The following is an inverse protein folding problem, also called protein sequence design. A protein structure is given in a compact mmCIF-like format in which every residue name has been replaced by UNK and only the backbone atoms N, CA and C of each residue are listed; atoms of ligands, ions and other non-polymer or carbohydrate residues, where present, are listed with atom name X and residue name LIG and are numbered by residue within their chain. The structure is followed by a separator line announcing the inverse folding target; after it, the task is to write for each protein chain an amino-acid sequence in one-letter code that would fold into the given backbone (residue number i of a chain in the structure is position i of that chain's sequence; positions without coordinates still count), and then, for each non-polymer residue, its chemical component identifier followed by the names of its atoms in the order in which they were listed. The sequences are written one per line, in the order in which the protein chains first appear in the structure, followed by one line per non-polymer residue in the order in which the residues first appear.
data_IF_151316075969
#
_entry.id   IF_151316075969
#
_cell.length_a   1.000
_cell.length_b   1.000
_cell.length_c   1.000
_cell.angle_alpha   90.00
_cell.angle_beta   90.00
_cell.angle_gamma   90.00
#
_symmetry.space_group_name_H-M   'P 1'
#
loop_
_entity.id
_entity.type
_entity.pdbx_description
1 polymer ?
#
# COMPACT_ATOMS: atom_id res chain seq x y z
N UNK A 1 42.67 78.35 -41.89
CA UNK A 1 42.54 76.96 -41.63
C UNK A 1 43.09 76.56 -40.54
N UNK A 2 42.78 76.50 -39.32
CA UNK A 2 43.08 75.82 -38.07
C UNK A 2 42.17 75.53 -37.09
N UNK A 3 41.17 73.95 -37.38
CA UNK A 3 40.42 73.46 -36.43
C UNK A 3 40.57 72.40 -37.13
N UNK A 4 40.99 71.39 -36.71
CA UNK A 4 41.02 69.41 -37.14
C UNK A 4 42.08 69.34 -36.45
N UNK A 5 41.93 68.86 -35.17
CA UNK A 5 43.21 68.09 -34.48
C UNK A 5 42.25 67.60 -32.99
N UNK A 6 41.25 67.99 -32.43
CA UNK A 6 41.05 67.53 -31.18
C UNK A 6 40.26 66.85 -31.37
N UNK A 7 38.96 66.36 -32.47
CA UNK A 7 38.31 65.07 -32.95
C UNK A 7 39.18 64.00 -32.52
N UNK A 8 40.05 63.86 -33.56
CA UNK A 8 40.81 62.68 -33.94
C UNK A 8 41.64 62.23 -32.91
N UNK A 9 41.72 62.55 -32.04
CA UNK A 9 42.91 62.52 -30.56
C UNK A 9 41.54 61.65 -29.66
N UNK A 10 40.49 62.24 -29.19
CA UNK A 10 39.23 62.31 -28.90
C UNK A 10 38.65 61.05 -29.31
N UNK A 11 38.42 60.74 -30.26
CA UNK A 11 37.77 59.38 -31.06
C UNK A 11 39.18 58.25 -30.84
N UNK A 12 39.99 58.34 -30.65
CA UNK A 12 41.71 57.63 -30.95
C UNK A 12 41.41 56.96 -29.27
N UNK A 13 41.39 58.13 -28.40
CA UNK A 13 41.21 57.74 -27.51
C UNK A 13 40.00 56.81 -26.46
N UNK A 14 38.92 57.65 -27.23
CA UNK A 14 37.49 56.58 -27.08
C UNK A 14 37.67 55.09 -27.39
N UNK A 15 37.89 54.91 -28.72
CA UNK A 15 38.27 53.81 -29.15
C UNK A 15 39.39 52.35 -28.48
N UNK A 16 40.45 53.18 -28.06
CA UNK A 16 40.97 52.54 -27.43
C UNK A 16 40.48 52.34 -25.96
N UNK A 17 40.07 52.97 -25.37
CA UNK A 17 39.12 52.84 -23.98
C UNK A 17 37.92 51.54 -24.41
N UNK A 18 36.89 51.78 -25.43
CA UNK A 18 36.58 51.12 -25.67
C UNK A 18 36.99 49.47 -25.73
N UNK A 19 38.15 49.17 -26.71
CA UNK A 19 38.82 48.15 -26.82
C UNK A 19 39.69 47.65 -25.32
N UNK A 20 40.09 48.34 -24.73
CA UNK A 20 40.63 47.91 -23.64
C UNK A 20 39.61 47.14 -22.40
N UNK A 21 37.98 48.02 -22.26
CA UNK A 21 37.02 47.63 -21.72
C UNK A 21 36.73 45.93 -22.27
N UNK A 22 36.97 45.90 -23.81
CA UNK A 22 36.03 44.32 -24.02
C UNK A 22 37.12 43.59 -23.93
N UNK A 23 38.52 43.94 -23.63
CA UNK A 23 39.74 43.09 -23.50
C UNK A 23 40.27 42.85 -21.36
N UNK A 24 38.69 43.10 -20.76
CA UNK A 24 38.46 43.03 -19.03
C UNK A 24 37.45 41.94 -19.47
N UNK A 25 36.79 41.61 -19.97
CA UNK A 25 36.15 40.52 -20.11
C UNK A 25 36.99 39.33 -21.05
N UNK A 26 37.51 38.81 -19.97
CA UNK A 26 38.64 38.05 -20.58
C UNK A 26 37.24 36.64 -19.83
N UNK A 27 37.13 36.22 -20.85
CA UNK A 27 36.50 34.89 -21.16
C UNK A 27 36.72 34.04 -19.99
N UNK A 28 36.33 34.09 -18.63
CA UNK A 28 36.51 33.15 -17.62
C UNK A 28 35.55 32.01 -18.00
N UNK A 29 36.56 31.07 -19.01
CA UNK A 29 36.02 29.72 -18.64
C UNK A 29 36.02 29.73 -17.35
N UNK A 30 34.89 29.17 -17.19
CA UNK A 30 34.48 28.41 -15.92
C UNK A 30 35.67 27.25 -15.51
N UNK A 31 35.96 26.81 -14.23
CA UNK A 31 36.75 25.96 -14.10
C UNK A 31 36.44 24.69 -14.36
N UNK A 32 36.82 23.80 -15.38
CA UNK A 32 36.02 22.37 -15.47
C UNK A 32 36.13 21.81 -13.78
N UNK A 33 34.20 20.96 -13.85
CA UNK A 33 33.85 20.81 -12.51
C UNK A 33 33.27 19.94 -13.44
N UNK A 34 32.55 18.59 -11.89
CA UNK A 34 31.14 18.42 -12.45
C UNK A 34 30.16 18.44 -11.75
N UNK A 35 29.17 18.86 -11.97
CA UNK A 35 27.91 19.26 -11.35
C UNK A 35 27.42 18.44 -11.67
N UNK A 36 25.95 18.50 -10.71
CA UNK A 36 24.59 17.70 -10.58
C UNK A 36 23.73 18.36 -10.96
N UNK A 37 22.64 18.05 -11.83
CA UNK A 37 21.69 18.49 -11.55
C UNK A 37 20.28 18.60 -11.35
N UNK A 38 19.40 18.74 -11.20
CA UNK A 38 17.65 18.37 -11.04
C UNK A 38 17.24 19.53 -11.89
N UNK A 39 16.16 19.35 -12.78
CA UNK A 39 16.08 19.62 -14.03
C UNK A 39 16.64 21.28 -14.35
N UNK A 40 17.14 22.00 -13.86
CA UNK A 40 17.59 23.25 -14.26
C UNK A 40 18.39 23.57 -12.76
N UNK A 41 18.12 22.98 -11.83
CA UNK A 41 18.94 23.25 -10.55
C UNK A 41 19.90 22.50 -10.25
N UNK A 42 21.48 23.54 -10.09
CA UNK A 42 22.42 22.90 -9.62
C UNK A 42 22.22 22.25 -8.08
N UNK A 43 22.19 20.78 -8.14
CA UNK A 43 22.17 20.61 -6.48
C UNK A 43 23.49 20.43 -5.62
N UNK A 44 24.71 20.02 -6.83
CA UNK A 44 26.00 19.95 -6.22
C UNK A 44 27.38 20.31 -7.39
N UNK A 45 28.53 20.63 -6.94
CA UNK A 45 29.08 20.79 -8.14
C UNK A 45 30.74 20.63 -7.66
N UNK A 46 31.80 19.83 -8.27
CA UNK A 46 33.30 20.06 -7.34
C UNK A 46 33.79 20.28 -8.35
N UNK A 47 34.96 21.14 -8.31
CA UNK A 47 35.92 21.81 -9.23
C UNK A 47 36.91 20.00 -8.97
N UNK A 48 37.37 19.80 -10.67
CA UNK A 48 38.29 18.73 -10.92
C UNK A 48 39.63 19.18 -11.40
N UNK A 49 40.39 19.84 -10.46
CA UNK A 49 41.78 20.84 -11.08
C UNK A 49 42.85 19.35 -10.91
N UNK A 50 42.50 17.99 -10.82
CA UNK A 50 42.93 16.70 -10.88
C UNK A 50 42.18 15.60 -10.69
N UNK A 51 42.94 14.80 -11.41
CA UNK A 51 42.12 13.38 -10.92
C UNK A 51 41.85 12.68 -10.16
N UNK A 52 40.60 12.11 -9.95
CA UNK A 52 40.01 11.84 -8.72
C UNK A 52 39.06 10.78 -8.61
N UNK A 53 38.53 10.75 -7.51
CA UNK A 53 36.54 9.91 -7.17
C UNK A 53 35.79 10.51 -6.52
N UNK A 54 34.77 10.97 -6.57
CA UNK A 54 33.61 11.47 -5.88
C UNK A 54 32.30 10.65 -5.66
N UNK A 55 31.71 10.70 -4.69
CA UNK A 55 30.61 10.10 -4.14
C UNK A 55 29.30 10.63 -4.62
N UNK A 56 28.53 10.12 -5.71
CA UNK A 56 27.17 10.63 -6.35
C UNK A 56 26.17 11.09 -4.92
N UNK A 57 25.78 12.59 -5.26
CA UNK A 57 25.05 13.17 -3.92
C UNK A 57 23.59 12.00 -3.89
N UNK A 58 23.23 11.76 -3.09
CA UNK A 58 21.96 11.78 -2.12
C UNK A 58 21.32 13.19 -2.58
N UNK A 59 19.88 13.03 -3.50
CA UNK A 59 19.15 13.94 -3.40
C UNK A 59 17.88 13.41 -3.99
N UNK A 60 17.04 14.08 -2.39
CA UNK A 60 15.45 14.21 -2.64
C UNK A 60 14.73 15.11 -3.87
N UNK A 61 14.44 14.78 -4.98
CA UNK A 61 13.71 15.94 -5.50
C UNK A 61 12.54 16.59 -5.17
N UNK A 62 12.36 17.72 -5.13
CA UNK A 62 11.37 18.67 -5.02
C UNK A 62 10.24 19.13 -5.46
N UNK A 63 9.73 18.30 -6.66
CA UNK A 63 8.33 17.86 -7.07
C UNK A 63 8.02 16.40 -6.56
N UNK A 64 8.73 16.06 -5.69
CA UNK A 64 8.15 14.63 -5.12
C UNK A 64 8.39 13.61 -5.74
N UNK A 65 8.99 13.13 -6.65
CA UNK A 65 9.65 12.46 -7.26
C UNK A 65 11.04 11.31 -6.90
N UNK A 66 11.16 10.49 -7.15
CA UNK A 66 12.24 9.53 -6.64
C UNK A 66 13.48 9.51 -7.48
N UNK A 67 14.29 9.76 -6.51
CA UNK A 67 15.93 10.01 -7.32
C UNK A 67 16.16 7.96 -7.63
N UNK A 68 16.13 7.61 -9.06
CA UNK A 68 16.50 6.58 -9.46
C UNK A 68 17.89 6.59 -9.79
N UNK A 69 18.35 7.48 -10.14
CA UNK A 69 20.35 7.52 -10.22
C UNK A 69 20.54 8.71 -11.09
N UNK A 70 21.38 9.09 -11.35
CA UNK A 70 22.67 9.53 -12.53
C UNK A 70 22.72 10.00 -13.40
N UNK A 71 22.42 10.04 -14.63
CA UNK A 71 22.93 10.09 -15.89
C UNK A 71 23.62 10.78 -16.73
N UNK A 72 24.96 11.05 -17.11
CA UNK A 72 25.74 12.22 -17.73
C UNK A 72 26.08 11.52 -19.28
N UNK A 73 26.29 12.50 -19.68
CA UNK A 73 27.55 12.05 -21.16
C UNK A 73 28.90 12.41 -20.93
N UNK A 74 29.65 11.32 -21.33
CA UNK A 74 31.23 10.83 -21.00
C UNK A 74 31.67 10.58 -21.86
N UNK A 75 32.29 11.51 -23.00
CA UNK A 75 32.36 11.06 -24.57
C UNK A 75 31.43 11.05 -25.01
N UNK A 76 31.36 9.30 -25.87
CA UNK A 76 30.52 9.47 -26.55
C UNK A 76 29.11 8.36 -25.79
N UNK A 77 29.20 8.12 -24.82
CA UNK A 77 28.73 6.90 -24.32
C UNK A 77 27.72 7.60 -22.99
N UNK A 78 26.97 7.18 -22.66
CA UNK A 78 26.03 7.39 -21.48
C UNK A 78 25.96 6.95 -20.17
N UNK A 79 27.15 7.28 -19.52
CA UNK A 79 26.43 6.48 -17.55
C UNK A 79 25.86 7.23 -17.41
N UNK A 80 24.65 5.68 -16.42
CA UNK A 80 24.04 5.89 -15.73
C UNK A 80 23.88 5.22 -14.47
N UNK A 81 24.41 5.75 -13.42
CA UNK A 81 25.01 5.34 -12.00
C UNK A 81 23.72 5.47 -11.07
N UNK A 82 23.81 4.99 -9.75
CA UNK A 82 23.21 4.90 -8.57
C UNK A 82 23.58 6.51 -7.87
N UNK A 83 22.56 6.79 -6.96
CA UNK A 83 23.10 7.75 -5.95
C UNK A 83 24.20 7.19 -4.91
N UNK A 84 25.20 8.01 -4.52
CA UNK A 84 25.89 7.10 -3.71
C UNK A 84 26.50 6.20 -3.87
N UNK A 85 26.43 6.26 -5.48
CA UNK A 85 28.23 5.10 -6.50
C UNK A 85 29.11 6.34 -6.50
N UNK A 86 30.24 5.24 -6.13
CA UNK A 86 31.42 6.54 -6.62
C UNK A 86 32.01 6.52 -8.13
N UNK A 87 32.19 7.18 -8.92
CA UNK A 87 32.63 7.80 -9.99
C UNK A 87 33.72 8.32 -10.14
N UNK A 88 34.64 7.65 -10.58
CA UNK A 88 36.29 8.27 -11.12
C UNK A 88 36.43 8.95 -12.03
N UNK A 89 37.05 10.39 -12.23
CA UNK A 89 37.20 11.50 -12.70
C UNK A 89 38.44 11.45 -13.11
N UNK A 90 38.95 11.66 -14.07
CA UNK A 90 40.03 12.51 -15.43
C UNK A 90 40.00 13.71 -14.51
N UNK A 91 41.56 14.17 -14.73
CA UNK A 91 41.64 15.93 -14.29
C UNK A 91 41.40 16.89 -15.75
N UNK A 92 41.14 17.97 -15.06
CA UNK A 92 40.00 19.05 -15.81
C UNK A 92 38.59 18.57 -16.88
N UNK A 93 38.48 17.30 -15.92
CA UNK A 93 36.66 16.63 -16.44
C UNK A 93 35.55 17.67 -16.16
N UNK A 94 34.65 18.30 -17.33
CA UNK A 94 33.61 18.60 -17.48
C UNK A 94 32.51 18.34 -17.56
N UNK A 95 32.00 17.41 -16.59
CA UNK A 95 30.55 16.80 -16.76
C UNK A 95 29.84 17.09 -15.81
N UNK A 96 28.31 17.16 -16.88
CA UNK A 96 27.26 17.58 -15.76
C UNK A 96 26.81 15.91 -15.93
N UNK A 97 26.39 15.88 -14.49
CA UNK A 97 25.39 14.41 -14.30
C UNK A 97 23.95 15.55 -14.29
N UNK A 98 22.34 14.54 -14.94
CA UNK A 98 21.23 14.64 -14.64
C UNK A 98 20.61 13.69 -13.16
N UNK A 99 20.04 14.25 -13.05
CA UNK A 99 18.63 13.86 -12.27
C UNK A 99 17.97 12.94 -13.16
N UNK A 100 17.87 11.42 -13.05
CA UNK A 100 17.06 10.33 -13.67
C UNK A 100 15.69 10.33 -12.32
N UNK A 101 14.37 10.70 -12.66
CA UNK A 101 13.34 11.02 -11.32
C UNK A 101 12.42 10.16 -11.92
N UNK A 102 11.38 9.30 -11.09
CA UNK A 102 10.35 8.52 -11.37
C UNK A 102 9.44 9.10 -10.44
N UNK A 103 7.85 9.60 -11.13
CA UNK A 103 7.07 9.57 -9.73
C UNK A 103 6.20 7.85 -10.21
N UNK A 104 6.14 7.37 -9.03
CA UNK A 104 5.70 6.04 -8.76
C UNK A 104 4.37 6.07 -7.34
N UNK A 105 3.40 5.85 -7.60
CA UNK A 105 2.45 5.64 -6.32
C UNK A 105 1.88 4.16 -6.21
N UNK A 106 1.83 3.61 -5.25
CA UNK A 106 0.85 2.26 -5.44
C UNK A 106 -0.59 2.97 -4.53
N UNK A 107 -1.40 2.75 -5.61
CA UNK A 107 -2.95 3.07 -4.95
C UNK A 107 -3.39 2.62 -3.57
N UNK A 108 -3.96 3.48 -3.22
CA UNK A 108 -4.74 3.04 -2.32
C UNK A 108 -5.70 1.90 -2.22
N UNK A 109 -6.73 2.17 -4.08
CA UNK A 109 -7.25 0.92 -3.96
C UNK A 109 -7.06 -0.26 -4.44
N UNK A 110 -7.50 -1.59 -3.85
CA UNK A 110 -7.18 -2.72 -3.51
C UNK A 110 -8.87 -3.55 -4.67
N UNK A 111 -8.38 -3.96 -5.78
CA UNK A 111 -9.41 -5.14 -6.23
C UNK A 111 -9.77 -6.53 -5.99
N UNK A 112 -10.53 -6.95 -5.23
CA UNK A 112 -10.83 -8.28 -5.46
C UNK A 112 -11.21 -8.39 -6.32
N UNK A 113 -10.78 -10.41 -6.58
CA UNK A 113 -11.30 -11.07 -7.55
C UNK A 113 -11.94 -12.14 -6.63
N UNK A 114 -13.35 -12.53 -7.26
CA UNK A 114 -13.79 -13.78 -6.38
C UNK A 114 -14.55 -14.42 -6.94
N UNK A 115 -14.13 -15.14 -7.63
CA UNK A 115 -14.68 -16.12 -8.81
C UNK A 115 -14.14 -18.01 -8.15
N UNK A 116 -14.31 -18.98 -9.26
CA UNK A 116 -14.00 -19.99 -8.60
C UNK A 116 -12.85 -20.93 -8.20
N UNK A 117 -11.84 -19.85 -8.78
CA UNK A 117 -10.34 -20.39 -8.45
C UNK A 117 -10.28 -19.92 -6.87
N UNK A 118 -11.21 -18.87 -6.42
CA UNK A 118 -11.01 -18.57 -4.94
C UNK A 118 -10.56 -16.66 -4.92
N UNK A 119 -10.48 -16.79 -3.79
CA UNK A 119 -10.00 -14.73 -3.81
C UNK A 119 -9.31 -14.42 -3.75
N UNK A 120 -9.00 -13.35 -4.96
CA UNK A 120 -7.77 -12.87 -4.55
C UNK A 120 -7.58 -11.33 -4.56
N UNK A 121 -6.94 -10.69 -4.52
CA UNK A 121 -6.55 -9.17 -4.06
C UNK A 121 -5.52 -8.66 -5.35
N UNK A 122 -6.11 -7.67 -5.85
CA UNK A 122 -5.21 -7.02 -7.13
C UNK A 122 -4.78 -5.80 -6.50
N UNK A 123 -3.13 -5.29 -6.43
CA UNK A 123 -2.82 -3.99 -5.78
C UNK A 123 -2.27 -3.23 -7.16
N UNK A 124 -2.66 -2.07 -7.99
CA UNK A 124 -1.69 -1.18 -8.61
C UNK A 124 -1.30 -0.16 -8.32
N UNK A 125 -0.37 -0.15 -9.43
CA UNK A 125 1.04 0.99 -9.21
C UNK A 125 1.14 1.81 -10.44
N UNK A 126 0.43 3.13 -10.62
CA UNK A 126 0.72 4.06 -11.29
C UNK A 126 2.48 4.78 -11.46
N UNK A 127 2.90 4.52 -12.43
CA UNK A 127 4.34 5.38 -12.78
C UNK A 127 4.25 6.55 -13.96
N UNK A 128 4.65 7.39 -13.66
CA UNK A 128 4.36 8.47 -14.83
C UNK A 128 5.21 8.27 -16.24
N UNK A 129 4.70 8.06 -17.31
CA UNK A 129 4.88 7.33 -18.32
C UNK A 129 6.63 7.71 -19.54
N UNK A 130 6.06 9.34 -19.19
CA UNK A 130 7.44 9.57 -20.01
C UNK A 130 9.01 9.52 -18.86
N UNK A 131 8.86 9.50 -17.66
CA UNK A 131 9.61 8.98 -17.04
C UNK A 131 9.95 7.08 -17.14
N UNK A 132 8.98 6.31 -17.33
CA UNK A 132 9.25 5.00 -17.34
C UNK A 132 10.41 4.91 -18.36
N UNK A 133 9.48 5.49 -19.46
CA UNK A 133 9.55 5.22 -20.84
C UNK A 133 11.00 6.04 -21.49
N UNK A 134 11.31 6.79 -20.55
CA UNK A 134 13.18 7.49 -21.23
C UNK A 134 13.66 6.09 -19.93
N UNK A 135 13.50 5.75 -18.76
CA UNK A 135 14.18 5.33 -17.59
C UNK A 135 14.24 3.98 -18.53
N UNK A 136 13.41 3.21 -19.24
CA UNK A 136 13.90 1.77 -20.11
C UNK A 136 15.05 2.43 -21.27
N UNK A 137 14.86 3.08 -21.55
CA UNK A 137 16.24 3.71 -22.59
C UNK A 137 17.67 3.54 -22.05
N UNK A 138 17.68 3.72 -20.73
CA UNK A 138 18.88 3.97 -20.02
C UNK A 138 18.96 2.34 -18.95
N UNK A 139 17.96 1.64 -18.94
CA UNK A 139 17.75 0.38 -18.25
C UNK A 139 17.08 -0.50 -19.16
N UNK A 140 17.37 -1.62 -20.13
CA UNK A 140 16.53 -1.49 -21.15
C UNK A 140 15.83 -2.89 -20.54
N UNK A 141 16.86 -3.71 -19.54
CA UNK A 141 16.45 -5.15 -18.90
C UNK A 141 15.81 -4.52 -17.19
N UNK A 142 14.84 -3.46 -17.20
CA UNK A 142 14.48 -3.11 -16.32
C UNK A 142 12.98 -3.78 -15.88
N UNK A 143 12.68 -4.04 -14.46
CA UNK A 143 11.62 -5.27 -14.53
C UNK A 143 10.76 -4.29 -13.45
N UNK A 144 9.27 -4.17 -13.82
CA UNK A 144 8.46 -3.50 -12.54
C UNK A 144 8.17 -4.98 -11.97
N UNK A 145 7.33 -4.79 -10.73
CA UNK A 145 6.50 -5.63 -9.86
C UNK A 145 6.00 -5.38 -8.43
N UNK A 146 5.88 -6.07 -7.64
CA UNK A 146 4.60 -5.74 -6.33
C UNK A 146 5.57 -6.54 -5.40
N UNK A 147 5.83 -6.08 -4.46
CA UNK A 147 6.34 -6.71 -2.81
C UNK A 147 4.77 -6.59 -2.64
N UNK A 148 4.28 -7.84 -2.15
CA UNK A 148 2.97 -8.25 -1.40
C UNK A 148 3.41 -9.00 -0.07
N UNK A 149 3.20 -8.23 0.91
CA UNK A 149 3.02 -9.66 2.65
C UNK A 149 1.78 -9.23 3.01
N UNK A 150 1.57 -9.80 4.28
CA UNK A 150 0.38 -9.26 5.86
C UNK A 150 0.95 -8.24 6.01
N UNK A 151 -0.53 -7.21 6.12
CA UNK A 151 0.00 -5.88 6.84
C UNK A 151 0.81 -5.53 7.74
N UNK A 152 0.34 -6.85 9.12
CA UNK A 152 1.25 -6.80 10.38
C UNK A 152 2.69 -6.90 9.74
N UNK A 153 3.19 -8.00 8.91
CA UNK A 153 4.61 -8.09 8.27
C UNK A 153 5.31 -6.30 7.73
N UNK A 154 4.55 -5.69 6.72
CA UNK A 154 4.69 -4.48 6.67
C UNK A 154 4.87 -3.29 7.81
N UNK A 155 4.05 -3.55 8.75
CA UNK A 155 4.51 -2.50 9.71
C UNK A 155 5.33 -3.19 10.93
N UNK A 156 5.95 -4.50 11.17
CA UNK A 156 7.41 -4.86 11.73
C UNK A 156 8.31 -4.39 10.79
N UNK A 157 8.42 -4.49 9.86
CA UNK A 157 9.60 -4.05 9.28
C UNK A 157 10.05 -2.56 9.34
N UNK A 158 11.13 -1.91 9.33
CA UNK A 158 11.78 -0.65 9.37
C UNK A 158 11.67 -0.35 8.17
N UNK A 159 11.82 -0.82 7.63
CA UNK A 159 10.59 -0.16 5.66
C UNK A 159 10.04 -0.87 5.04
N UNK A 160 8.84 -0.77 4.43
CA UNK A 160 8.32 -1.71 3.52
C UNK A 160 8.92 -1.54 2.07
N UNK A 161 10.03 -2.22 2.10
CA UNK A 161 11.09 -2.89 0.90
C UNK A 161 11.37 -4.46 1.32
N UNK A 162 11.92 -5.17 -0.03
CA UNK A 162 12.73 -6.12 0.09
C UNK A 162 13.63 -6.59 1.42
N UNK A 163 14.45 -5.32 1.06
CA UNK A 163 15.57 -5.18 2.37
C UNK A 163 15.07 -5.11 3.97
N UNK A 164 14.37 -3.92 4.04
CA UNK A 164 13.48 -3.92 5.57
C UNK A 164 12.45 -5.40 5.43
N UNK A 165 11.82 -5.73 5.08
CA UNK A 165 11.30 -7.11 4.94
C UNK A 165 12.29 -8.28 5.03
N UNK A 166 13.21 -8.69 4.91
CA UNK A 166 14.23 -9.85 4.88
C UNK A 166 15.23 -9.67 6.08
N UNK A 167 15.37 -8.07 6.88
CA UNK A 167 16.04 -8.05 7.78
C UNK A 167 15.11 -8.09 9.08
N UNK A 168 13.60 -8.25 8.88
CA UNK A 168 12.80 -8.25 10.26
C UNK A 168 12.11 -10.12 9.86
N UNK A 169 13.29 -10.69 8.87
CA UNK A 169 13.12 -12.21 8.94
C UNK A 169 11.25 -12.50 8.42
N UNK A 170 10.48 -11.38 7.87
CA UNK A 170 9.48 -11.85 7.14
C UNK A 170 8.96 -11.93 5.87
N UNK A 171 7.87 -12.99 5.94
CA UNK A 171 7.44 -13.35 4.54
C UNK A 171 6.85 -12.41 3.85
N UNK A 172 7.43 -12.46 2.66
CA UNK A 172 6.67 -11.34 1.44
C UNK A 172 6.32 -12.72 0.18
N UNK A 173 5.80 -12.13 -1.08
CA UNK A 173 5.68 -12.59 -2.08
C UNK A 173 6.40 -11.28 -3.04
N UNK A 174 7.42 -11.80 -4.26
CA UNK A 174 7.45 -10.91 -4.80
C UNK A 174 6.65 -11.00 -6.43
N UNK A 175 5.89 -9.98 -6.68
CA UNK A 175 5.22 -10.75 -8.03
C UNK A 175 5.53 -9.67 -8.84
N UNK A 176 6.50 -10.14 -9.80
CA UNK A 176 7.14 -9.36 -11.21
C UNK A 176 6.16 -9.14 -11.96
N UNK A 177 5.77 -7.81 -12.61
CA UNK A 177 4.84 -7.59 -13.51
C UNK A 177 5.11 -8.39 -15.28
N UNK A 178 4.57 -9.27 -16.16
CA UNK A 178 4.78 -9.42 -17.17
C UNK A 178 4.34 -8.48 -18.17
N UNK A 179 3.72 -7.38 -18.08
CA UNK A 179 3.15 -6.14 -18.42
C UNK A 179 2.72 -5.46 -17.93
N UNK A 180 1.69 -4.76 -18.64
CA UNK A 180 0.73 -3.21 -18.04
C UNK A 180 -0.58 -3.70 -18.25
N UNK A 181 -1.11 -3.47 -16.97
CA UNK A 181 -2.37 -3.38 -16.84
C UNK A 181 -2.90 -2.74 -17.12
N UNK A 182 -2.72 -1.57 -17.26
CA UNK A 182 -3.79 -0.52 -17.98
C UNK A 182 -2.76 0.59 -18.52
N UNK A 183 -2.67 1.44 -19.22
CA UNK A 183 -2.30 2.62 -20.06
C UNK A 183 -2.97 3.45 -19.88
N UNK A 184 -2.84 4.50 -19.80
CA UNK A 184 -3.12 5.83 -19.75
C UNK A 184 -2.60 6.93 -20.55
N UNK A 185 -2.72 8.26 -21.01
CA UNK A 185 -1.94 9.19 -21.39
C UNK A 185 -0.92 9.61 -20.86
N UNK A 186 -1.27 9.59 -19.26
CA UNK A 186 0.34 10.10 -18.84
C UNK A 186 0.54 8.99 -17.77
N UNK A 187 -0.26 7.93 -17.84
CA UNK A 187 0.38 6.97 -16.73
C UNK A 187 0.67 5.74 -17.57
N UNK A 188 1.36 4.35 -16.74
CA UNK A 188 1.52 3.26 -16.89
C UNK A 188 1.43 2.48 -16.01
N UNK A 189 0.34 1.69 -15.80
CA UNK A 189 0.00 1.08 -14.23
C UNK A 189 0.20 -0.39 -14.75
N UNK A 190 1.13 -0.92 -13.53
CA UNK A 190 1.17 -2.81 -13.61
C UNK A 190 0.80 -3.16 -11.77
N UNK A 191 0.36 -4.37 -12.14
CA UNK A 191 -0.31 -4.71 -10.83
C UNK A 191 0.60 -5.97 -10.37
N UNK A 192 0.23 -6.37 -9.23
CA UNK A 192 0.46 -7.37 -8.19
C UNK A 192 -0.75 -8.25 -8.05
N UNK A 193 -0.94 -9.21 -8.04
CA UNK A 193 -1.81 -9.77 -7.80
C UNK A 193 -1.75 -11.52 -6.28
N UNK A 194 -2.17 -11.18 -5.69
CA UNK A 194 -2.12 -12.66 -4.49
C UNK A 194 -3.59 -13.53 -4.61
N UNK A 195 -3.65 -14.46 -5.41
CA UNK A 195 -4.50 -15.41 -5.59
C UNK A 195 -4.72 -16.76 -5.04
N UNK A 196 -5.96 -17.17 -5.00
CA UNK A 196 -6.10 -18.31 -4.11
C UNK A 196 -6.17 -18.14 -2.38
N UNK A 197 -6.25 -17.01 -2.20
CA UNK A 197 -6.18 -17.08 -0.53
C UNK A 197 -6.93 -18.24 0.00
N UNK A 198 -6.22 -18.62 1.28
CA UNK A 198 -7.32 -19.84 1.77
C UNK A 198 -7.97 -18.96 2.78
N UNK A 199 -9.28 -19.76 3.14
CA UNK A 199 -10.68 -19.06 3.70
C UNK A 199 -10.23 -18.81 5.17
N UNK A 200 -9.37 -19.49 5.43
CA UNK A 200 -8.34 -18.86 7.00
C UNK A 200 -7.93 -17.23 6.78
N UNK A 201 -7.33 -17.19 6.09
CA UNK A 201 -6.66 -16.19 5.84
C UNK A 201 -7.31 -14.72 5.00
N UNK A 202 -8.77 -15.09 5.34
CA UNK A 202 -9.78 -13.99 4.48
C UNK A 202 -9.86 -12.37 5.18
N UNK A 203 -9.41 -13.03 6.50
CA UNK A 203 -9.96 -11.91 7.64
C UNK A 203 -8.24 -10.94 7.33
N UNK A 204 -7.26 -11.46 7.20
CA UNK A 204 -5.87 -11.01 7.23
C UNK A 204 -5.79 -9.90 6.05
N UNK A 205 -4.95 -8.85 6.97
CA UNK A 205 -4.94 -7.63 5.97
C UNK A 205 -3.93 -7.86 4.95
N UNK A 206 -3.79 -7.50 4.17
CA UNK A 206 -2.38 -7.59 2.61
C UNK A 206 -2.19 -6.38 2.74
N UNK A 207 -1.14 -5.85 2.63
CA UNK A 207 -0.15 -4.56 2.35
C UNK A 207 0.90 -5.16 0.71
N UNK A 208 0.87 -3.67 -0.16
CA UNK A 208 1.47 -4.23 -1.48
C UNK A 208 2.16 -3.07 -1.99
N UNK A 209 3.72 -3.34 -2.20
CA UNK A 209 4.33 -2.11 -2.83
C UNK A 209 4.51 -2.59 -4.07
N UNK A 210 4.62 -1.53 -5.49
CA UNK A 210 5.05 -1.63 -6.26
C UNK A 210 6.27 -0.85 -6.31
N UNK A 211 7.19 -1.56 -7.31
CA UNK A 211 8.73 -1.34 -7.49
C UNK A 211 9.15 -1.49 -8.80
N UNK A 212 10.31 -0.78 -9.32
CA UNK A 212 11.07 -0.35 -10.57
C UNK A 212 12.40 -1.14 -10.37
N UNK A 213 13.16 -2.12 -11.11
CA UNK A 213 14.36 -3.04 -10.51
C UNK A 213 15.17 -2.20 -11.93
N UNK A 214 16.03 -1.95 -11.80
CA UNK A 214 17.03 -0.83 -12.56
C UNK A 214 18.22 -1.51 -12.89
N UNK A 215 19.22 -1.83 -14.00
CA UNK A 215 20.11 -2.17 -13.85
C UNK A 215 21.13 -0.90 -14.67
N UNK A 216 22.15 -0.63 -13.24
CA UNK A 216 23.13 0.50 -13.91
C UNK A 216 24.30 0.22 -15.01
N UNK A 217 24.95 1.58 -15.38
CA UNK A 217 25.98 1.20 -16.18
C UNK A 217 27.53 0.58 -15.75
N UNK A 218 27.65 0.58 -14.61
CA UNK A 218 28.28 0.03 -13.72
C UNK A 218 28.13 -1.53 -13.45
N UNK A 219 27.23 -2.15 -14.02
CA UNK A 219 26.17 -3.69 -13.84
C UNK A 219 25.90 -3.91 -12.12
N UNK A 220 25.71 -2.54 -11.63
CA UNK A 220 25.01 -2.84 -10.13
C UNK A 220 23.39 -3.31 -10.65
N UNK A 221 22.69 -3.41 -9.93
CA UNK A 221 20.99 -3.15 -9.81
C UNK A 221 20.48 -2.55 -8.92
N UNK A 222 19.92 -1.83 -8.56
CA UNK A 222 19.10 -0.80 -7.87
C UNK A 222 17.43 -1.10 -8.16
N UNK A 223 16.99 -0.75 -6.67
CA UNK A 223 15.22 -0.91 -6.59
C UNK A 223 14.76 0.74 -6.15
N UNK A 224 13.60 0.63 -7.09
CA UNK A 224 13.29 1.92 -6.45
C UNK A 224 11.58 1.91 -6.24
N UNK A 225 10.87 2.03 -4.96
CA UNK A 225 9.88 1.68 -4.77
C UNK A 225 8.40 2.49 -4.62
N UNK A 226 7.67 2.37 -5.32
CA UNK A 226 6.64 3.31 -4.85
C UNK A 226 5.98 4.18 -3.69
N UNK A 227 5.85 5.34 -3.72
CA UNK A 227 5.33 6.10 -2.97
C UNK A 227 3.73 5.12 -2.48
N UNK A 228 3.51 5.38 -1.55
CA UNK A 228 2.30 4.86 -0.83
C UNK A 228 1.12 6.02 -1.02
N UNK A 229 0.04 5.48 -1.33
CA UNK A 229 -0.66 6.92 -1.03
C UNK A 229 -1.31 7.59 0.25
N UNK A 230 -1.67 8.45 0.73
CA UNK A 230 -2.00 8.91 1.56
C UNK A 230 -2.97 7.78 2.62
N UNK A 231 -2.43 7.45 3.69
CA UNK A 231 -3.49 6.78 4.66
C UNK A 231 -3.41 4.99 4.64
N UNK A 232 -2.43 4.72 4.10
CA UNK A 232 -1.98 3.33 3.55
C UNK A 232 -0.56 2.74 4.13
N UNK A 233 -0.70 1.95 4.61
CA UNK A 233 -0.15 0.99 4.63
C UNK A 233 -0.89 -0.40 4.04
N UNK A 234 -1.82 0.08 2.82
CA UNK A 234 -2.62 -0.96 1.85
C UNK A 234 -3.36 -2.10 2.39
N UNK A 235 -3.80 -1.91 3.65
CA UNK A 235 -3.73 -2.94 4.22
C UNK A 235 -5.23 -3.20 3.94
N UNK A 236 -5.82 -4.16 3.29
CA UNK A 236 -7.34 -4.77 2.77
C UNK A 236 -7.28 -6.07 2.91
N UNK A 237 -8.25 -6.29 3.71
CA UNK A 237 -8.69 -7.61 3.80
C UNK A 237 -9.65 -8.51 2.67
N UNK A 238 -9.59 -9.67 1.95
CA UNK A 238 -11.00 -9.96 1.40
C UNK A 238 -12.29 -9.98 1.96
N UNK A 239 -12.02 -10.27 3.29
CA UNK A 239 -13.35 -9.95 3.88
C UNK A 239 -13.66 -8.57 3.92
N UNK A 240 -13.19 -7.65 4.15
CA UNK A 240 -13.54 -6.28 4.21
C UNK A 240 -13.59 -5.74 2.66
N UNK A 241 -13.24 -5.93 1.47
CA UNK A 241 -13.76 -5.95 0.65
C UNK A 241 -14.77 -6.97 0.23
N UNK A 242 -15.14 -7.73 0.79
CA UNK A 242 -16.66 -8.57 0.52
C UNK A 242 -17.66 -7.87 1.18
N UNK A 243 -17.41 -7.50 2.86
CA UNK A 243 -18.33 -6.40 3.16
C UNK A 243 -18.75 -4.87 2.59
N UNK A 244 -17.98 -4.11 2.18
CA UNK A 244 -17.94 -3.58 1.20
C UNK A 244 -18.54 -3.03 0.09
N UNK A 245 -18.37 -4.30 -0.64
CA UNK A 245 -19.50 -4.64 -2.17
C UNK A 245 -20.68 -5.13 -1.10
N UNK A 246 -20.92 -6.02 -0.14
CA UNK A 246 -22.02 -6.24 0.09
C UNK A 246 -22.86 -4.98 0.27
N UNK A 247 -22.25 -4.11 1.07
CA UNK A 247 -23.02 -3.12 1.39
C UNK A 247 -23.37 -1.78 0.97
N UNK A 248 -22.68 -1.58 -0.26
CA UNK A 248 -22.84 -0.69 -1.69
C UNK A 248 -23.62 -0.84 -2.25
N UNK A 249 -24.95 -0.17 -1.58
CA UNK A 249 -26.19 -0.35 -2.17
C UNK A 249 -27.09 1.24 -1.55
N UNK A 250 -28.04 1.66 -2.44
CA UNK A 250 -28.89 2.61 -2.88
C UNK A 250 -30.32 2.49 -2.30
N UNK A 251 -30.96 3.43 -1.76
CA UNK A 251 -32.45 3.09 -1.64
C UNK A 251 -33.23 3.31 -2.94
N UNK A 252 -32.51 3.79 -4.25
CA UNK A 252 -33.71 3.73 -5.44
C UNK A 252 -32.95 3.65 -6.64
N UNK A 253 -33.61 2.67 -7.51
CA UNK A 253 -32.64 2.31 -8.69
C UNK A 253 -31.73 3.68 -9.48
N UNK A 254 -30.60 3.22 -9.74
CA UNK A 254 -29.68 4.53 -10.17
C UNK A 254 -28.49 3.48 -11.81
N UNK A 255 -28.17 4.51 -12.50
CA UNK A 255 -27.09 3.82 -13.50
C UNK A 255 -25.83 3.06 -12.42
N UNK A 256 -25.74 3.48 -11.02
CA UNK A 256 -24.74 2.91 -10.20
C UNK A 256 -25.21 1.50 -9.63
N UNK A 257 -26.38 1.15 -9.50
CA UNK A 257 -27.13 0.80 -8.85
C UNK A 257 -28.63 0.17 -9.56
N UNK A 258 -28.09 -0.45 -10.42
CA UNK A 258 -29.31 -1.10 -11.02
C UNK A 258 -29.67 -2.39 -11.06
N UNK A 259 -29.21 -3.12 -10.36
CA UNK A 259 -29.59 -4.52 -9.83
C UNK A 259 -30.46 -4.38 -8.13
N UNK A 260 -31.85 -4.90 -8.40
CA UNK A 260 -32.79 -5.22 -6.85
C UNK A 260 -32.16 -5.66 -6.09
N UNK A 261 -31.82 -6.07 -4.62
CA UNK A 261 -32.08 -6.26 -3.50
C UNK A 261 -32.19 -6.27 -2.45
N UNK A 262 -33.50 -7.30 -1.79
CA UNK A 262 -34.20 -6.65 -1.01
C UNK A 262 -35.25 -5.36 -1.08
N UNK A 263 -35.35 -4.67 -0.57
CA UNK A 263 -35.35 -3.66 -0.46
C UNK A 263 -34.65 -2.16 -0.91
N UNK A 264 -33.60 -2.65 -1.13
CA UNK A 264 -32.67 -1.57 -1.93
C UNK A 264 -32.11 -2.43 -3.64
N UNK A 265 -31.26 -1.54 -3.71
CA UNK A 265 -30.65 -1.47 -5.30
C UNK A 265 -29.00 -1.85 -4.85
N UNK A 266 -28.11 -2.35 -5.48
CA UNK A 266 -26.61 -2.87 -5.69
C UNK A 266 -25.83 -2.75 -7.06
N UNK A 267 -25.15 -2.44 -7.12
CA UNK A 267 -23.95 -2.68 -8.45
C UNK A 267 -23.74 -3.81 -9.19
N UNK A 268 -24.00 -4.63 -7.67
CA UNK A 268 -23.75 -5.97 -7.90
C UNK A 268 -25.38 -6.96 -8.14
N UNK A 269 -25.00 -7.89 -9.44
CA UNK A 269 -25.69 -8.48 -9.61
C UNK A 269 -26.32 -10.26 -8.66
N UNK A 270 -26.98 -10.49 -8.31
CA UNK A 270 -27.75 -11.53 -7.51
C UNK A 270 -26.45 -12.64 -7.29
N UNK A 271 -25.96 -13.11 -8.79
CA UNK A 271 -24.79 -14.09 -8.71
C UNK A 271 -23.46 -13.44 -8.12
N UNK A 272 -23.09 -12.16 -8.80
CA UNK A 272 -22.03 -11.39 -8.14
C UNK A 272 -22.20 -11.50 -6.43
N UNK A 273 -22.90 -11.20 -6.22
CA UNK A 273 -23.06 -11.02 -4.45
C UNK A 273 -23.53 -12.48 -3.69
N UNK A 274 -23.86 -13.97 -4.31
CA UNK A 274 -23.99 -14.67 -3.98
C UNK A 274 -22.37 -15.42 -3.82
N UNK A 275 -21.08 -14.62 -4.55
CA UNK A 275 -19.94 -15.25 -4.41
C UNK A 275 -19.39 -14.38 -3.27
N UNK A 276 -19.89 -13.52 -2.77
CA UNK A 276 -19.34 -12.64 -1.81
C UNK A 276 -19.61 -13.65 -0.26
N UNK A 277 -21.31 -14.13 -0.06
CA UNK A 277 -21.27 -14.63 1.06
C UNK A 277 -20.44 -15.60 1.57
N UNK A 278 -19.33 -16.34 1.04
CA UNK A 278 -18.59 -17.50 1.40
C UNK A 278 -17.59 -16.32 2.64
N UNK A 279 -17.24 -15.42 2.40
CA UNK A 279 -16.40 -14.01 2.60
C UNK A 279 -17.14 -14.25 4.27
N UNK A 280 -18.42 -13.99 4.20
CA UNK A 280 -18.77 -13.96 5.57
C UNK A 280 -19.43 -15.46 6.62
N UNK A 281 -18.95 -16.14 6.04
CA UNK A 281 -18.82 -17.80 6.70
C UNK A 281 -17.61 -17.46 7.51
N UNK A 282 -16.35 -17.04 7.48
CA UNK A 282 -15.57 -16.86 8.58
C UNK A 282 -16.06 -15.66 9.49
N UNK A 283 -17.18 -15.11 9.78
CA UNK A 283 -17.43 -14.53 10.63
C UNK A 283 -18.32 -14.60 11.48
N UNK A 284 -18.78 -14.75 12.92
CA UNK A 284 -19.81 -14.78 13.66
C UNK A 284 -19.75 -13.53 14.29
N UNK A 285 -20.62 -13.07 13.69
CA UNK A 285 -21.73 -11.87 15.15
C UNK A 285 -22.14 -12.78 15.68
N UNK A 286 -21.68 -11.45 16.99
CA UNK A 286 -22.61 -12.08 17.99
C UNK A 286 -23.22 -11.12 18.73
N UNK A 287 -24.11 -11.22 18.77
CA UNK A 287 -25.30 -10.28 19.17
C UNK A 287 -25.48 -10.84 20.99
N UNK A 288 -24.67 -9.89 22.07
CA UNK A 288 -25.50 -10.56 23.28
C UNK A 288 -26.01 -9.42 23.61
N UNK A 289 -26.96 -9.88 24.28
CA UNK A 289 -28.70 -9.61 24.60
C UNK A 289 -28.41 -9.69 26.08
N UNK A 290 -28.20 -9.11 27.13
CA UNK A 290 -28.39 -9.45 28.44
C UNK A 290 -29.54 -8.34 28.98
N UNK A 291 -30.73 -9.04 30.12
CA UNK A 291 -31.83 -8.88 30.35
C UNK A 291 -31.16 -8.51 31.83
N UNK A 292 -31.56 -7.30 32.32
CA UNK A 292 -31.05 -6.60 33.73
C UNK A 292 -32.44 -6.89 34.36
N UNK A 293 -31.96 -7.14 36.11
CA UNK A 293 -32.95 -6.99 36.66
C UNK A 293 -33.76 -5.89 36.65
N UNK A 294 -35.35 -6.08 36.28
CA UNK A 294 -36.58 -5.12 35.86
C UNK A 294 -36.88 -5.37 34.56
N UNK A 295 -36.42 -6.35 33.42
CA UNK A 295 -37.23 -6.08 32.03
C UNK A 295 -36.64 -5.44 31.09
N UNK A 296 -35.47 -4.45 31.67
CA UNK A 296 -34.67 -3.97 30.07
C UNK A 296 -33.72 -4.78 29.70
N UNK A 297 -33.28 -4.76 28.17
CA UNK A 297 -32.78 -5.12 27.21
C UNK A 297 -31.66 -4.95 27.09
N UNK A 298 -30.16 -5.29 27.25
CA UNK A 298 -29.13 -4.01 26.91
C UNK A 298 -28.99 -5.01 25.41
N UNK A 299 -28.90 -4.42 24.63
CA UNK A 299 -28.65 -5.00 23.27
C UNK A 299 -27.25 -4.46 22.73
N UNK A 300 -25.85 -5.46 22.72
CA UNK A 300 -24.87 -5.05 22.35
C UNK A 300 -24.35 -5.83 20.94
N UNK A 301 -24.22 -5.46 19.74
CA UNK A 301 -23.83 -6.42 18.46
C UNK A 301 -22.06 -6.06 18.67
N UNK A 302 -22.01 -7.45 18.91
CA UNK A 302 -20.55 -7.27 18.75
C UNK A 302 -19.77 -8.57 17.74
N UNK A 303 -19.12 -7.88 17.19
CA UNK A 303 -18.28 -7.99 15.80
C UNK A 303 -17.11 -8.97 15.90
N UNK A 304 -16.90 -10.33 16.06
CA UNK A 304 -15.80 -11.42 15.86
C UNK A 304 -15.02 -11.86 14.82
N UNK A 305 -13.79 -12.01 14.81
CA UNK A 305 -13.41 -12.39 13.66
C UNK A 305 -12.62 -13.91 13.67
N UNK A 306 -12.35 -14.93 13.16
CA UNK A 306 -11.45 -15.84 12.97
C UNK A 306 -12.04 -16.46 14.98
N UNK A 307 -11.04 -17.54 15.04
CA UNK A 307 -10.27 -17.68 16.71
C UNK A 307 -10.11 -16.74 17.43
N UNK A 308 -11.11 -15.73 17.50
CA UNK A 308 -10.71 -15.25 18.07
C UNK A 308 -11.13 -15.85 19.97
N UNK A 309 -10.41 -15.82 20.64
CA UNK A 309 -10.94 -15.94 21.95
C UNK A 309 -11.20 -15.17 23.08
N UNK A 310 -12.41 -14.32 22.68
CA UNK A 310 -13.08 -12.95 23.50
C UNK A 310 -12.90 -13.63 25.12
N UNK A 311 -12.68 -13.28 26.05
CA UNK A 311 -12.51 -12.65 27.58
C UNK A 311 -12.85 -11.25 27.77
N UNK A 312 -14.20 -11.29 29.04
CA UNK A 312 -14.52 -10.39 29.20
C UNK A 312 -14.87 -10.73 30.66
N UNK A 313 -14.26 -9.47 31.49
CA UNK A 313 -14.14 -9.51 32.93
C UNK A 313 -15.86 -8.41 33.18
N UNK A 314 -16.80 -9.39 33.38
CA UNK A 314 -17.77 -8.51 33.52
C UNK A 314 -17.95 -8.42 35.36
N UNK A 315 -17.83 -7.08 35.70
CA UNK A 315 -17.68 -6.88 36.76
C UNK A 315 -19.04 -6.49 37.44
N UNK A 316 -20.27 -6.63 38.08
CA UNK A 316 -21.13 -6.41 38.39
C UNK A 316 -21.00 -5.27 39.21
N UNK A 317 -21.52 -3.99 39.24
CA UNK A 317 -21.61 -2.92 40.09
C UNK A 317 -22.30 -3.51 41.31
N UNK A 318 -22.41 -4.83 41.77
CA UNK A 318 -23.64 -4.96 42.93
C UNK A 318 -23.89 -6.11 42.95
N UNK A 319 -22.78 -7.30 42.54
CA UNK A 319 -22.63 -8.86 42.67
C UNK A 319 -20.93 -9.49 42.86
N UNK A 320 -20.13 -9.50 43.14
CA UNK A 320 -18.86 -9.21 43.25
C UNK A 320 -18.67 -11.01 42.48
N UNK A 321 -19.29 -12.02 42.73
CA UNK A 321 -19.44 -13.12 42.27
C UNK A 321 -18.91 -13.75 40.47
N UNK A 322 -19.38 -13.11 39.85
CA UNK A 322 -19.37 -13.38 38.37
C UNK A 322 -18.47 -12.70 37.92
N UNK A 323 -16.74 -13.89 37.75
CA UNK A 323 -15.20 -13.47 37.43
C UNK A 323 -15.31 -13.29 36.20
N UNK A 324 -16.18 -14.10 34.65
CA UNK A 324 -15.99 -13.65 33.59
C UNK A 324 -16.38 -14.44 32.67
N UNK A 325 -17.03 -14.10 31.43
CA UNK A 325 -18.26 -14.89 30.20
C UNK A 325 -16.32 -14.70 29.08
N UNK A 326 -16.60 -16.01 28.72
CA UNK A 326 -15.44 -16.73 27.78
C UNK A 326 -16.36 -17.23 26.27
N UNK A 327 -17.17 -16.38 25.42
CA UNK A 327 -16.53 -17.44 24.31
C UNK A 327 -15.03 -17.14 23.66
N UNK A 328 -15.55 -19.08 23.52
CA UNK A 328 -15.05 -19.73 22.26
C UNK A 328 -15.54 -20.01 20.83
N UNK A 329 -14.52 -19.51 19.72
CA UNK A 329 -15.32 -19.65 18.39
C UNK A 329 -14.27 -20.48 17.42
N UNK A 330 -14.67 -21.83 17.89
CA UNK A 330 -13.40 -22.67 16.10
C UNK A 330 -13.96 -22.44 14.78
N UNK A 331 -13.94 -21.71 14.00
CA UNK A 331 -14.34 -21.63 12.70
C UNK A 331 -13.69 -22.75 11.89
N UNK A 332 -12.46 -23.35 12.33
CA UNK A 332 -12.25 -24.92 11.55
C UNK A 332 -13.09 -25.80 11.51
N UNK A 333 -13.88 -26.10 12.03
CA UNK A 333 -15.00 -26.56 11.94
C UNK A 333 -16.84 -26.50 11.67
N UNK A 334 -16.73 -25.36 11.16
CA UNK A 334 -18.10 -24.95 11.08
C UNK A 334 -18.79 -25.15 12.06
N UNK A 335 -18.39 -25.69 13.34
CA UNK A 335 -18.96 -25.14 14.48
C UNK A 335 -18.63 -24.09 15.42
N UNK A 336 -19.68 -23.12 15.90
CA UNK A 336 -19.63 -22.20 16.86
C UNK A 336 -19.82 -22.84 18.15
N UNK A 337 -18.69 -22.59 19.17
CA UNK A 337 -19.02 -23.47 20.88
C UNK A 337 -19.16 -22.29 21.43
N UNK A 338 -20.06 -21.31 21.98
CA UNK A 338 -20.30 -20.70 23.10
C UNK A 338 -19.99 -21.37 24.42
N UNK A 339 -18.71 -21.39 24.58
CA UNK A 339 -18.62 -21.62 26.68
C UNK A 339 -19.02 -20.75 27.63
N UNK A 340 -19.89 -21.16 28.42
CA UNK A 340 -19.51 -19.95 29.40
C UNK A 340 -19.23 -20.49 30.43
N UNK A 341 -17.89 -20.35 31.51
CA UNK A 341 -17.72 -20.97 32.58
C UNK A 341 -18.17 -20.18 33.86
N UNK A 342 -18.71 -21.13 34.82
CA UNK A 342 -19.30 -20.51 36.42
C UNK A 342 -18.12 -20.74 37.35
N UNK A 343 -18.31 -20.08 38.05
CA UNK A 343 -17.39 -20.06 39.07
C UNK A 343 -17.77 -21.59 40.32
N UNK A 344 -16.59 -21.91 40.56
CA UNK A 344 -16.37 -23.31 41.23
C UNK A 344 -17.70 -23.45 42.19
N UNK A 345 -18.36 -24.77 42.11
CA UNK A 345 -19.52 -24.49 43.06
C UNK A 345 -20.92 -24.06 42.59
N UNK A 346 -20.62 -23.20 41.46
CA UNK A 346 -22.37 -22.64 40.56
C UNK A 346 -22.90 -23.96 39.63
N UNK A 347 -23.65 -24.46 40.00
CA UNK A 347 -24.08 -25.31 38.87
C UNK A 347 -24.85 -24.25 37.79
N UNK A 348 -24.52 -24.34 36.34
CA UNK A 348 -25.56 -23.68 35.47
C UNK A 348 -26.74 -24.68 35.40
N UNK A 349 -27.68 -24.28 35.40
CA UNK A 349 -29.25 -24.48 34.55
C UNK A 349 -29.70 -23.92 33.80
N UNK A 350 -30.47 -24.55 32.89
CA UNK A 350 -30.95 -24.02 31.42
C UNK A 350 -32.16 -22.57 31.73
N UNK A 351 -32.41 -22.18 32.84
CA UNK A 351 -32.73 -21.11 33.63
C UNK A 351 -32.21 -20.17 33.45
N UNK A 352 -30.71 -20.19 34.17
CA UNK A 352 -29.89 -19.00 34.44
C UNK A 352 -29.04 -18.29 33.34
N UNK A 353 -29.27 -19.42 31.98
CA UNK A 353 -28.31 -18.70 30.88
C UNK A 353 -29.82 -18.57 29.94
N UNK A 354 -30.59 -17.77 30.22
CA UNK A 354 -31.62 -17.40 29.48
C UNK A 354 -31.12 -16.17 28.88
N UNK A 355 -30.80 -15.99 27.60
CA UNK A 355 -30.42 -14.74 26.78
C UNK A 355 -29.40 -14.28 26.10
N UNK A 356 -28.74 -15.70 25.57
CA UNK A 356 -27.88 -15.19 24.94
C UNK A 356 -28.09 -15.64 23.25
N UNK A 357 -28.54 -15.20 22.70
CA UNK A 357 -28.79 -15.20 20.92
C UNK A 357 -27.46 -14.95 20.42
N UNK A 358 -27.17 -15.96 19.44
CA UNK A 358 -26.23 -16.01 18.64
C UNK A 358 -27.26 -16.12 17.57
N UNK A 359 -26.86 -14.70 16.78
CA UNK A 359 -27.78 -14.55 15.79
C UNK A 359 -26.39 -14.30 14.34
N UNK A 360 -26.35 -15.54 13.35
CA UNK A 360 -25.64 -15.34 12.14
C UNK A 360 -26.45 -14.07 11.43
N UNK A 361 -26.03 -12.71 12.41
CA UNK A 361 -26.67 -11.41 11.31
C UNK A 361 -26.09 -11.33 9.85
N UNK A 362 -27.07 -12.13 9.09
CA UNK A 362 -26.96 -11.59 7.23
C UNK A 362 -26.97 -12.38 6.37
N UNK A 363 -26.99 -13.79 6.75
CA UNK A 363 -27.24 -14.97 5.73
C UNK A 363 -28.10 -15.65 5.99
N UNK A 364 -29.60 -15.95 5.36
CA UNK A 364 -30.29 -16.69 6.03
C UNK A 364 -30.25 -17.86 5.22
N UNK A 365 -30.01 -18.98 5.72
CA UNK A 365 -30.34 -20.50 5.61
C UNK A 365 -29.08 -21.63 5.45
N UNK A 366 -28.19 -21.45 6.48
CA UNK A 366 -27.22 -21.73 6.84
C UNK A 366 -27.43 -23.13 8.30
N UNK A 367 -28.11 -24.35 7.91
CA UNK A 367 -27.94 -25.29 9.18
C UNK A 367 -27.26 -25.48 10.05
N UNK A 368 -27.52 -25.49 11.35
CA UNK A 368 -26.44 -25.49 12.90
C UNK A 368 -26.85 -27.10 13.04
N UNK A 369 -25.59 -27.51 13.62
CA UNK A 369 -25.58 -28.86 14.24
C UNK A 369 -24.47 -28.79 15.35
N UNK A 370 -25.38 -29.35 16.64
CA UNK A 370 -24.41 -29.18 17.82
C UNK A 370 -23.61 -30.48 18.22
N UNK A 371 -22.50 -30.63 19.19
CA UNK A 371 -22.07 -31.92 19.42
C UNK A 371 -21.51 -31.24 21.40
N UNK A 372 -22.35 -32.57 21.80
CA UNK A 372 -22.41 -32.87 22.99
C UNK A 372 -21.03 -32.84 24.15
N UNK A 373 -20.90 -32.21 25.17
CA UNK A 373 -19.85 -32.63 26.50
C UNK A 373 -19.98 -32.30 28.31
N UNK A 374 -19.78 -33.06 28.92
CA UNK A 374 -20.29 -33.01 30.38
C UNK A 374 -20.28 -32.31 31.29
N UNK A 375 -19.92 -30.62 30.87
CA UNK A 375 -19.81 -29.29 31.36
C UNK A 375 -20.22 -27.93 31.02
N UNK A 376 -20.90 -28.23 30.00
CA UNK A 376 -21.50 -27.25 28.81
C UNK A 376 -22.83 -26.98 29.23
N UNK A 377 -23.56 -26.05 29.02
CA UNK A 377 -25.07 -26.00 28.56
C UNK A 377 -24.80 -25.29 27.12
N UNK A 378 -25.12 -26.10 26.05
CA UNK A 378 -25.15 -26.01 24.88
C UNK A 378 -26.37 -25.54 23.96
N UNK A 379 -26.98 -24.37 23.79
CA UNK A 379 -28.28 -23.76 23.41
C UNK A 379 -28.96 -24.79 22.52
N UNK A 380 -29.93 -25.77 22.17
CA UNK A 380 -30.48 -25.98 20.53
C UNK A 380 -30.86 -24.82 19.78
N UNK A 381 -30.71 -24.95 18.00
CA UNK A 381 -31.23 -24.02 17.69
C UNK A 381 -32.39 -24.57 16.86
N UNK A 382 -34.00 -24.73 16.73
CA UNK A 382 -34.41 -24.94 15.69
C UNK A 382 -35.04 -23.75 15.56
N UNK A 383 -34.76 -23.94 13.56
CA UNK A 383 -35.71 -23.35 12.66
C UNK A 383 -37.04 -23.09 12.84
N UNK A 384 -37.33 -21.65 13.99
CA UNK A 384 -39.21 -21.89 13.85
C UNK A 384 -39.46 -20.85 13.01
N UNK A 385 -39.55 -21.46 11.81
CA UNK A 385 -41.04 -20.90 10.54
C UNK A 385 -42.38 -21.65 10.62
N UNK A 386 -42.81 -20.56 12.30
CA UNK A 386 -44.45 -20.48 11.26
C UNK A 386 -44.75 -19.33 11.93
N UNK A 387 -45.31 -18.46 10.91
CA UNK A 387 -46.49 -17.38 11.03
C UNK A 387 -45.55 -16.16 11.56
N UNK A 388 -45.55 -15.30 10.44
CA UNK A 388 -45.57 -14.09 9.78
C UNK A 388 -45.11 -13.20 8.49
#
# INVERSE_FOLDING_TARGET
MRYFKPITLILTVLLLVCLLSISVFATGKEPPRIAFMDGEVEVSATETTAAGTLALPTHTPADGGQLVGWQAKVGADTVFLPAGATYAYEQDAAIVFRAVVLHMTTSATVTARFDEQGAGLRFTTSAARQELEALRLLSPALVTGTVITPNANAKAAESFDHAGLAAAEKKYIDVVATGFYKTEAEALIFAGSVNQIRFENYALGYAARGYVKVSYTDGSEGYVYAALEKGVPGSVSPWQMAYAAMKDTEGAKSDRCPHAFGSVFSPYTEGERAKLVPFFASVVALKVSEKAPGGKTLDRDVEAFGQAVYTERVIRENDPEWESVRAYIDVSKYECTLMITAPEGVMLNETTVSGVVLSLAGLPGLPVKGIFGDNCILLPFSNYSDNY
#
